data_IF_957931230051
#
_entry.id   IF_957931230051
#
_cell.length_a   1.000
_cell.length_b   1.000
_cell.length_c   1.000
_cell.angle_alpha   90.00
_cell.angle_beta   90.00
_cell.angle_gamma   90.00
#
_symmetry.space_group_name_H-M   'P 1'
#
loop_
_entity.id
_entity.type
_entity.pdbx_description
1 polymer ?
#
# COMPACT_ATOMS: atom_id res chain seq x y z
N UNK A 1 -16.44 2.91 7.15
CA UNK A 1 -14.65 2.86 6.25
C UNK A 1 -14.10 4.17 5.66
N UNK A 2 -13.73 4.87 5.62
CA UNK A 2 -13.07 6.17 4.78
C UNK A 2 -13.44 6.21 3.32
N UNK A 3 -13.18 5.12 3.30
CA UNK A 3 -13.31 4.59 0.95
C UNK A 3 -14.76 4.70 1.03
N UNK A 4 -15.46 3.70 1.54
CA UNK A 4 -16.93 3.49 1.05
C UNK A 4 -17.71 4.75 1.46
N UNK A 5 -17.47 5.83 2.24
CA UNK A 5 -18.04 7.43 2.80
C UNK A 5 -17.45 8.15 1.85
N UNK A 6 -16.15 8.05 1.37
CA UNK A 6 -15.64 9.05 0.38
C UNK A 6 -16.29 8.83 -0.76
N UNK A 7 -16.28 7.51 -1.43
CA UNK A 7 -16.77 7.12 -2.54
C UNK A 7 -15.48 7.34 -3.98
N UNK A 8 -14.24 8.20 -3.56
CA UNK A 8 -13.27 8.23 -4.25
C UNK A 8 -12.40 6.63 -5.28
N UNK A 9 -12.85 5.75 -3.99
CA UNK A 9 -12.29 5.01 -4.68
C UNK A 9 -12.19 3.27 -3.59
N UNK A 10 -11.84 2.42 -4.26
CA UNK A 10 -12.14 1.51 -3.55
C UNK A 10 -10.57 0.45 -2.54
N UNK A 11 -10.98 0.05 -1.33
CA UNK A 11 -10.29 -0.92 -0.85
C UNK A 11 -10.67 -2.45 -1.09
N UNK A 12 -9.21 -2.90 -1.71
CA UNK A 12 -9.06 -4.39 -2.54
C UNK A 12 -8.25 -4.99 -1.36
N UNK A 13 -8.69 -6.20 -0.94
CA UNK A 13 -7.92 -6.98 0.16
C UNK A 13 -7.39 -7.83 -0.96
N UNK A 14 -6.17 -8.68 -0.53
CA UNK A 14 -5.46 -9.69 -1.14
C UNK A 14 -5.38 -9.89 -2.62
N UNK A 15 -5.18 -8.24 -3.56
CA UNK A 15 -5.59 -8.37 -4.97
C UNK A 15 -4.27 -8.91 -5.60
N UNK A 16 -4.68 -9.73 -7.02
CA UNK A 16 -3.41 -10.13 -7.71
C UNK A 16 -3.28 -8.92 -8.45
N UNK A 17 -1.98 -8.73 -8.30
CA UNK A 17 -1.55 -7.61 -8.96
C UNK A 17 -0.30 -8.57 -10.25
N UNK A 18 -0.81 -8.41 -11.53
CA UNK A 18 -0.27 -8.74 -12.64
C UNK A 18 0.09 -7.67 -13.61
N UNK A 19 1.60 -7.10 -13.50
CA UNK A 19 2.23 -6.21 -14.15
C UNK A 19 2.67 -6.97 -15.40
N UNK A 20 3.96 -8.39 -15.42
CA UNK A 20 4.12 -8.57 -16.01
C UNK A 20 3.61 -10.50 -16.05
N UNK A 21 4.12 -11.16 -16.82
CA UNK A 21 4.33 -12.84 -16.73
C UNK A 21 4.80 -13.15 -15.65
N UNK A 22 5.99 -12.09 -15.54
CA UNK A 22 7.21 -13.05 -14.50
C UNK A 22 6.86 -11.93 -12.82
N UNK A 23 6.25 -10.54 -12.90
CA UNK A 23 6.06 -9.81 -12.46
C UNK A 23 4.59 -9.57 -11.51
N UNK A 24 4.40 -10.66 -10.63
CA UNK A 24 3.14 -11.22 -9.84
C UNK A 24 3.12 -10.92 -8.67
N UNK A 25 2.42 -9.88 -7.99
CA UNK A 25 2.06 -9.55 -5.91
C UNK A 25 1.34 -9.74 -6.21
N UNK A 26 0.73 -10.35 -4.79
CA UNK A 26 -0.56 -10.17 -3.68
C UNK A 26 -0.28 -9.46 -2.64
N UNK A 27 -0.19 -7.89 -2.70
CA UNK A 27 -0.44 -7.29 -1.65
C UNK A 27 -1.61 -7.73 -0.49
N UNK A 28 -0.88 -7.31 1.22
CA UNK A 28 -2.20 -7.58 1.89
C UNK A 28 -3.64 -6.44 1.16
N UNK A 29 -3.42 -5.42 1.08
CA UNK A 29 -4.40 -4.37 0.54
C UNK A 29 -3.96 -3.39 -0.47
N UNK A 30 -5.44 -2.76 -0.72
CA UNK A 30 -4.64 -1.95 -1.71
C UNK A 30 -5.66 -0.82 -1.99
N UNK A 31 -5.12 0.46 -1.93
CA UNK A 31 -6.80 0.99 -2.19
C UNK A 31 -6.25 1.73 -3.73
N UNK A 32 -6.67 2.11 -4.44
CA UNK A 32 -7.51 2.41 -6.08
C UNK A 32 -8.55 3.32 -6.47
N UNK A 33 -8.36 4.63 -6.95
CA UNK A 33 -9.26 4.91 -7.60
C UNK A 33 -10.57 4.61 -8.13
N UNK A 34 -11.35 5.18 -8.58
CA UNK A 34 -12.63 4.71 -9.20
C UNK A 34 -12.05 4.34 -10.44
N UNK A 35 -11.43 5.98 -11.12
CA UNK A 35 -11.17 6.26 -12.41
C UNK A 35 -10.13 4.61 -13.10
N UNK A 36 -8.96 4.59 -11.97
CA UNK A 36 -8.23 3.06 -12.51
C UNK A 36 -8.61 2.00 -11.93
N UNK A 37 -9.52 1.65 -11.63
CA UNK A 37 -10.28 0.43 -11.28
C UNK A 37 -11.02 0.11 -12.57
N UNK A 38 -11.44 0.73 -13.20
CA UNK A 38 -12.21 1.35 -14.18
C UNK A 38 -11.53 0.49 -15.18
N UNK A 39 -10.10 0.96 -15.74
CA UNK A 39 -9.48 0.50 -16.75
C UNK A 39 -8.57 -0.71 -16.43
N UNK A 40 -8.08 -1.15 -14.99
CA UNK A 40 -6.92 -1.69 -14.84
C UNK A 40 -7.67 -3.30 -14.25
N UNK A 41 -8.96 -3.21 -13.78
CA UNK A 41 -8.87 -4.54 -13.40
C UNK A 41 -9.75 -5.71 -14.66
N UNK A 42 -9.26 -6.53 -14.29
CA UNK A 42 -9.40 -7.57 -15.68
C UNK A 42 -10.76 -8.55 -15.46
N UNK A 43 -10.62 -9.32 -16.68
CA UNK A 43 -12.19 -10.31 -16.25
C UNK A 43 -12.20 -11.46 -15.53
N UNK A 44 -10.54 -11.62 -14.95
CA UNK A 44 -10.38 -12.20 -13.80
C UNK A 44 -10.35 -11.90 -12.20
N UNK A 45 -10.60 -10.66 -12.41
CA UNK A 45 -10.35 -10.24 -11.21
C UNK A 45 -9.40 -9.82 -10.70
N UNK A 46 -8.11 -9.56 -11.42
CA UNK A 46 -6.71 -9.11 -11.53
C UNK A 46 -6.47 -7.64 -11.58
N UNK A 47 -5.86 -7.31 -11.17
CA UNK A 47 -5.43 -5.47 -11.22
C UNK A 47 -4.06 -5.78 -12.14
N UNK A 48 -4.19 -5.59 -13.71
CA UNK A 48 -2.98 -5.46 -14.64
C UNK A 48 -2.36 -3.91 -14.54
N UNK A 49 -2.33 -3.51 -13.54
CA UNK A 49 -1.60 -2.03 -13.44
C UNK A 49 -1.43 -1.60 -12.18
N UNK A 50 -0.68 -0.81 -11.66
CA UNK A 50 -0.65 -0.38 -10.04
C UNK A 50 -1.78 0.54 -9.78
N UNK A 51 -2.00 0.00 -8.27
CA UNK A 51 -2.97 1.20 -7.69
C UNK A 51 -1.82 2.88 -7.05
N UNK A 52 -2.87 3.25 -6.26
CA UNK A 52 -2.15 4.24 -6.17
C UNK A 52 -0.98 3.81 -4.88
N UNK A 53 -2.38 3.04 -3.94
CA UNK A 53 -1.57 3.31 -2.29
C UNK A 53 -1.42 1.16 -2.40
N UNK A 54 0.03 1.05 -2.37
CA UNK A 54 -0.33 -0.53 -1.62
C UNK A 54 0.25 -0.45 0.28
N UNK A 55 -0.62 -1.46 0.88
CA UNK A 55 -0.17 -1.76 1.99
C UNK A 55 -0.12 -3.02 2.30
N UNK A 56 1.11 -3.32 3.03
CA UNK A 56 1.76 -4.83 3.54
C UNK A 56 1.94 -4.59 4.96
N UNK A 57 1.32 -5.81 5.04
CA UNK A 57 1.54 -6.32 6.98
C UNK A 57 2.29 -7.39 7.39
N UNK A 58 3.28 -7.08 8.14
CA UNK A 58 4.21 -7.76 8.86
C UNK A 58 3.89 -8.56 10.03
N UNK A 59 4.37 -9.87 10.02
CA UNK A 59 3.67 -10.70 11.28
C UNK A 59 5.02 -10.72 12.41
N UNK A 60 6.12 -11.16 11.54
CA UNK A 60 6.80 -11.84 12.35
C UNK A 60 8.41 -11.32 11.70
N UNK A 61 9.30 -10.39 11.93
CA UNK A 61 10.55 -10.00 11.19
C UNK A 61 11.80 -11.76 11.20
N UNK A 62 11.99 -11.76 9.60
CA UNK A 62 13.26 -12.61 9.44
C UNK A 62 13.93 -11.74 8.55
N UNK A 63 15.08 -12.17 8.27
CA UNK A 63 16.19 -11.75 7.27
C UNK A 63 15.26 -11.66 5.70
N UNK A 64 14.64 -12.84 5.33
CA UNK A 64 14.25 -13.05 4.65
C UNK A 64 12.99 -11.86 4.04
N UNK A 65 12.11 -11.44 5.21
CA UNK A 65 11.19 -10.62 5.27
C UNK A 65 11.88 -9.55 4.60
N UNK A 66 12.88 -8.84 5.10
CA UNK A 66 13.78 -7.57 4.72
C UNK A 66 14.02 -7.29 2.89
N UNK A 67 14.56 -8.65 2.96
CA UNK A 67 14.57 -8.61 1.54
C UNK A 67 13.88 -8.75 0.44
N UNK A 68 12.54 -9.44 0.95
CA UNK A 68 11.39 -9.72 -0.03
C UNK A 68 10.65 -8.11 0.14
N UNK A 69 10.81 -7.00 1.15
CA UNK A 69 10.06 -5.74 1.64
C UNK A 69 10.84 -4.55 0.30
N UNK A 70 12.48 -5.43 0.32
CA UNK A 70 12.90 -4.11 -0.64
C UNK A 70 12.72 -4.69 -2.01
N UNK A 71 12.67 -5.61 -2.34
CA UNK A 71 12.63 -6.30 -4.10
C UNK A 71 10.78 -6.18 -4.11
N UNK A 72 10.06 -5.60 -3.02
CA UNK A 72 8.86 -5.43 -3.38
C UNK A 72 8.67 -3.73 -3.26
N UNK A 73 9.36 -3.61 -2.43
CA UNK A 73 9.60 -1.95 -3.14
C UNK A 73 9.86 -1.29 -4.23
N UNK A 74 11.02 -1.99 -4.67
CA UNK A 74 11.39 -1.55 -5.91
C UNK A 74 10.67 -1.90 -7.10
N UNK A 75 9.65 -2.85 -6.90
CA UNK A 75 8.95 -3.07 -8.16
C UNK A 75 7.77 -2.39 -7.94
N UNK A 76 7.08 -2.09 -7.00
CA UNK A 76 6.24 -1.06 -6.34
C UNK A 76 6.76 0.71 -6.90
N UNK A 77 7.95 0.78 -7.10
CA UNK A 77 8.36 2.08 -7.60
C UNK A 77 8.44 1.92 -9.20
N UNK A 78 9.08 1.18 -10.11
CA UNK A 78 8.92 1.01 -11.02
C UNK A 78 7.89 0.87 -11.71
N UNK A 79 6.49 0.16 -10.79
CA UNK A 79 5.37 0.16 -11.34
C UNK A 79 3.98 1.35 -11.73
N UNK A 80 4.66 2.63 -10.71
CA UNK A 80 4.21 3.79 -10.57
C UNK A 80 3.09 3.69 -9.45
N UNK A 81 3.27 2.94 -8.33
CA UNK A 81 2.61 2.98 -7.33
C UNK A 81 2.78 4.34 -6.24
N UNK A 82 2.31 5.40 -5.81
CA UNK A 82 2.44 6.24 -5.60
C UNK A 82 2.33 6.68 -3.77
N UNK A 83 2.21 5.39 -3.31
CA UNK A 83 2.48 5.34 -1.94
C UNK A 83 2.73 3.58 -1.46
N UNK A 84 3.41 3.36 -0.74
CA UNK A 84 3.30 2.36 -0.10
C UNK A 84 3.74 2.25 1.26
N UNK A 85 2.77 1.47 2.31
CA UNK A 85 2.79 1.69 3.62
C UNK A 85 3.47 -0.04 3.83
N UNK A 86 4.10 0.03 5.02
CA UNK A 86 4.30 -1.18 5.60
C UNK A 86 3.93 -0.94 6.88
N UNK A 87 2.83 -2.14 7.52
CA UNK A 87 2.46 -1.92 9.19
C UNK A 87 3.26 -3.57 9.98
N UNK A 88 3.93 -2.94 10.59
CA UNK A 88 5.04 -3.71 11.32
C UNK A 88 3.93 -3.99 12.81
N UNK A 89 3.36 -4.78 13.07
CA UNK A 89 3.22 -5.60 14.45
C UNK A 89 3.94 -5.66 15.52
N UNK A 90 4.80 -5.98 15.07
CA UNK A 90 5.56 -6.30 16.34
C UNK A 90 6.79 -5.33 16.89
N UNK A 91 7.11 -4.23 15.90
CA UNK A 91 7.60 -2.72 16.71
C UNK A 91 6.71 -1.69 16.71
N UNK A 92 5.25 -1.84 16.12
CA UNK A 92 3.95 -1.29 16.41
C UNK A 92 4.18 0.26 15.71
N UNK A 93 3.98 -0.09 14.34
CA UNK A 93 4.72 1.56 13.80
C UNK A 93 4.20 0.91 12.14
N UNK A 94 4.14 2.25 11.55
CA UNK A 94 4.14 2.34 10.24
C UNK A 94 5.69 3.17 9.38
N UNK A 95 5.48 2.38 8.30
CA UNK A 95 6.74 3.29 7.39
C UNK A 95 5.61 3.67 6.14
N UNK A 96 6.12 4.49 5.63
CA UNK A 96 5.56 5.60 4.77
C UNK A 96 6.50 5.37 3.64
N UNK A 97 6.02 5.13 2.50
CA UNK A 97 7.35 5.66 1.77
C UNK A 97 6.14 6.25 0.79
N UNK A 98 6.46 7.23 0.02
CA UNK A 98 5.85 8.21 -0.93
C UNK A 98 6.77 8.44 -2.14
N UNK A 99 6.01 8.43 -3.48
CA UNK A 99 6.72 8.69 -4.60
C UNK A 99 7.25 10.12 -4.45
N UNK A 100 8.09 10.16 -5.08
CA UNK A 100 8.91 11.79 -5.56
C UNK A 100 9.93 11.27 -7.02
N UNK A 101 10.50 12.00 -7.34
CA UNK A 101 11.03 11.99 -8.98
C UNK A 101 11.94 10.69 -8.82
N UNK A 102 12.35 10.14 -7.97
CA UNK A 102 13.43 9.01 -7.87
C UNK A 102 13.22 7.95 -7.75
N UNK A 103 12.16 7.76 -7.10
CA UNK A 103 11.15 6.48 -6.81
C UNK A 103 10.28 6.21 -5.44
N UNK A 104 10.52 5.73 -4.54
CA UNK A 104 9.41 5.47 -3.32
C UNK A 104 10.62 5.59 -1.86
N UNK A 105 10.75 6.75 -1.82
CA UNK A 105 11.56 6.76 -0.60
C UNK A 105 11.46 6.58 0.54
N UNK A 106 11.44 6.35 1.70
CA UNK A 106 10.80 5.98 3.36
C UNK A 106 10.75 8.04 3.53
N UNK A 107 9.69 8.42 3.62
CA UNK A 107 9.09 9.71 3.51
C UNK A 107 8.83 9.60 5.39
N UNK A 108 8.80 8.99 6.53
CA UNK A 108 7.64 9.02 7.37
C UNK A 108 7.78 7.79 8.25
N UNK A 109 8.12 7.10 9.73
CA UNK A 109 8.17 6.30 10.14
C UNK A 109 6.71 6.56 11.41
N UNK A 110 6.12 6.13 11.00
CA UNK A 110 4.65 6.56 12.39
C UNK A 110 4.66 5.73 13.24
N UNK A 111 4.53 6.57 14.90
CA UNK A 111 4.69 5.53 16.00
C UNK A 111 3.27 5.81 16.70
N UNK A 112 2.87 4.58 17.83
CA UNK A 112 1.15 4.91 18.47
C UNK A 112 0.77 6.40 18.95
N UNK A 113 1.91 7.54 19.08
CA UNK A 113 1.79 9.08 19.52
C UNK A 113 1.42 9.22 18.19
N UNK A 114 1.26 8.95 16.52
CA UNK A 114 1.12 9.83 15.47
C UNK A 114 0.12 9.29 14.63
N UNK A 115 -0.55 10.21 13.83
CA UNK A 115 -1.88 9.49 12.94
C UNK A 115 -1.36 9.60 11.34
N UNK A 116 -2.28 8.88 11.28
CA UNK A 116 -1.88 8.15 9.79
C UNK A 116 -2.61 9.37 8.89
N UNK A 117 -2.30 9.76 7.67
CA UNK A 117 -3.20 10.57 6.52
C UNK A 117 -2.31 10.33 5.47
N UNK A 118 -2.68 11.00 4.31
CA UNK A 118 -2.02 10.69 3.24
C UNK A 118 -2.66 11.28 2.34
N UNK A 119 -1.82 11.99 0.85
CA UNK A 119 -2.55 12.81 0.31
C UNK A 119 -3.50 12.82 -0.77
N UNK A 120 -3.12 11.20 -0.99
CA UNK A 120 -4.26 10.23 -1.60
C UNK A 120 -5.60 10.22 -1.08
N UNK A 121 -5.89 10.60 0.36
CA UNK A 121 -6.89 10.07 0.75
C UNK A 121 -7.13 11.22 1.47
N UNK A 122 -8.33 12.36 0.78
CA UNK A 122 -8.60 13.48 1.21
C UNK A 122 -9.45 13.31 3.15
N UNK A 123 -9.06 14.18 3.98
CA UNK A 123 -9.65 14.02 5.02
C UNK A 123 -9.81 12.45 5.99
N UNK A 124 -9.02 11.67 5.57
CA UNK A 124 -8.23 10.38 6.31
C UNK A 124 -7.96 11.00 7.11
N UNK A 125 -7.47 10.42 8.16
CA UNK A 125 -6.97 10.44 9.35
C UNK A 125 -7.26 9.03 10.56
N UNK A 126 -6.70 8.41 10.73
CA UNK A 126 -6.03 7.49 11.44
C UNK A 126 -5.42 7.52 12.78
N UNK A 127 -5.45 7.42 13.87
CA UNK A 127 -4.69 7.03 15.05
C UNK A 127 -4.06 5.86 15.10
N UNK A 128 -2.65 6.26 14.47
CA UNK A 128 -1.39 4.85 14.79
C UNK A 128 -1.81 3.71 16.02
N UNK A 129 -2.73 4.58 17.05
CA UNK A 129 -2.60 3.20 18.44
C UNK A 129 -3.69 2.53 18.45
N UNK A 130 -4.57 2.77 17.51
CA UNK A 130 -5.86 2.29 17.19
C UNK A 130 -5.60 1.28 16.08
N UNK A 131 -4.62 1.25 15.74
CA UNK A 131 -4.71 0.58 14.42
C UNK A 131 -3.83 -0.86 15.31
N UNK A 132 -3.28 -0.49 16.31
CA UNK A 132 -2.52 -1.80 16.86
C UNK A 132 -3.23 -1.87 18.03
N UNK A 133 -4.76 -1.85 18.06
CA UNK A 133 -5.70 -1.93 19.18
C UNK A 133 -6.03 -3.39 19.01
#
# INVERSE_FOLDING_TARGET
>A
IWSNQSKLGEVVTTPGLVFTDDDNVIPDLVWISNDRLARVLDESGHLVAAPELVVEVLSVGTDNERRDREVKRKLYAIRGVQEYWIVDWNKQQIEIFRRDSHGLPLVATLFCSDVLSSPLLPNFEQSVAEVFS
#
